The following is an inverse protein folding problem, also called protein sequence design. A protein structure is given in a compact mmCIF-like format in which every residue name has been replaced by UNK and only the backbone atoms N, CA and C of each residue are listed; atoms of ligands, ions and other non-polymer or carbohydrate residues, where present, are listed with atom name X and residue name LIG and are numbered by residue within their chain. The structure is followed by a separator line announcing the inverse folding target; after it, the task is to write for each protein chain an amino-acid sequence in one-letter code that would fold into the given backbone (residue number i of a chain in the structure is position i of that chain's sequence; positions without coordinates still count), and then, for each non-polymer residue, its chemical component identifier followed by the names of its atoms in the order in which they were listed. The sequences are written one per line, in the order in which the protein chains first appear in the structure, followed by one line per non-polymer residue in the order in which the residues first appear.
data_IF_949961099865
#
_entry.id   IF_949961099865
#
_cell.length_a   1.000
_cell.length_b   1.000
_cell.length_c   1.000
_cell.angle_alpha   90.00
_cell.angle_beta   90.00
_cell.angle_gamma   90.00
#
_symmetry.space_group_name_H-M   'P 1'
#
loop_
_entity.id
_entity.type
_entity.pdbx_description
1 polymer ?
#
# COMPACT_ATOMS: atom_id res chain seq x y z
N UNK A 1 6.09 4.25 -26.19
CA UNK A 1 6.33 4.68 -25.14
C UNK A 1 6.05 3.99 -24.06
N UNK A 2 7.08 3.88 -23.15
CA UNK A 2 7.13 2.96 -22.21
C UNK A 2 5.87 3.30 -21.02
N UNK A 3 5.32 2.20 -20.87
CA UNK A 3 3.99 1.96 -20.08
C UNK A 3 4.59 1.91 -18.76
N UNK A 4 4.05 1.88 -17.32
CA UNK A 4 4.98 1.58 -16.60
C UNK A 4 3.35 0.43 -16.03
N UNK A 5 3.96 -0.74 -16.63
CA UNK A 5 2.94 -1.67 -16.30
C UNK A 5 2.28 -1.80 -14.85
N UNK A 6 1.17 -1.17 -14.28
CA UNK A 6 0.90 -2.13 -13.06
C UNK A 6 0.71 -3.12 -13.28
N UNK A 7 1.40 -3.34 -11.47
CA UNK A 7 1.17 -4.76 -11.50
C UNK A 7 -0.45 -5.49 -11.32
N UNK A 8 -0.42 -6.56 -11.43
CA UNK A 8 -1.87 -7.01 -11.68
C UNK A 8 -2.23 -7.15 -10.38
N UNK A 9 -2.03 -6.52 -8.94
CA UNK A 9 -2.80 -5.86 -7.92
C UNK A 9 -4.21 -5.80 -8.04
N UNK A 10 -4.91 -6.29 -7.89
CA UNK A 10 -6.81 -6.15 -7.66
C UNK A 10 -7.06 -4.62 -6.71
N UNK A 11 -8.14 -3.92 -7.71
CA UNK A 11 -7.92 -2.16 -7.23
C UNK A 11 -8.12 -2.74 -5.80
N UNK A 12 -8.79 -3.67 -5.48
CA UNK A 12 -9.52 -4.06 -3.98
C UNK A 12 -8.32 -3.51 -2.93
N UNK A 13 -7.26 -4.31 -3.39
CA UNK A 13 -6.34 -4.91 -2.60
C UNK A 13 -5.43 -3.20 -2.17
N UNK A 14 -5.93 -2.35 -2.48
CA UNK A 14 -5.25 -1.21 -2.50
C UNK A 14 -5.31 -0.26 -1.54
N UNK A 15 -6.72 -0.42 -0.72
CA UNK A 15 -7.16 -0.20 0.35
C UNK A 15 -6.48 -1.36 1.41
N UNK A 16 -5.51 -0.62 2.52
CA UNK A 16 -5.51 -1.12 3.30
C UNK A 16 -6.18 -2.00 4.28
N UNK A 17 -6.19 -3.39 4.72
CA UNK A 17 -7.09 -3.92 5.81
C UNK A 17 -7.15 -3.37 6.99
N UNK A 18 -8.56 -3.53 7.82
CA UNK A 18 -8.54 -2.72 8.90
C UNK A 18 -8.04 -2.87 9.84
N UNK A 19 -7.29 -4.48 9.75
CA UNK A 19 -5.87 -5.06 11.08
C UNK A 19 -4.85 -4.11 10.82
N UNK A 20 -4.66 -3.87 9.28
CA UNK A 20 -3.22 -3.27 9.50
C UNK A 20 -3.27 -1.94 9.50
N UNK A 21 -4.19 -1.18 9.36
CA UNK A 21 -4.43 0.19 9.40
C UNK A 21 -6.03 0.68 9.62
N UNK A 22 -6.12 1.04 11.02
CA UNK A 22 -7.28 1.43 11.81
C UNK A 22 -8.02 2.81 11.09
N UNK A 23 -9.20 2.37 10.47
CA UNK A 23 -9.81 4.11 9.53
C UNK A 23 -9.66 4.79 10.93
N UNK A 24 -9.88 4.71 12.30
CA UNK A 24 -9.51 5.56 13.25
C UNK A 24 -8.64 6.71 13.25
N UNK A 25 -7.07 5.41 12.28
CA UNK A 25 -5.53 5.74 12.47
C UNK A 25 -5.79 8.04 12.43
N UNK A 26 -4.98 8.57 12.79
CA UNK A 26 -4.84 10.42 12.32
C UNK A 26 -4.54 10.22 11.35
N UNK A 27 -4.78 11.04 10.57
CA UNK A 27 -4.63 11.42 9.08
C UNK A 27 -5.19 9.88 7.88
N UNK A 28 -5.82 9.14 8.05
CA UNK A 28 -6.34 7.95 7.76
C UNK A 28 -6.18 8.45 6.27
N UNK A 29 -7.33 9.59 5.92
CA UNK A 29 -7.43 9.77 4.76
C UNK A 29 -6.68 10.38 3.66
N UNK A 30 -5.36 10.83 4.54
CA UNK A 30 -4.27 11.54 3.60
C UNK A 30 -3.45 10.24 3.79
N UNK A 31 -3.30 9.24 4.44
CA UNK A 31 -2.45 8.26 4.12
C UNK A 31 -3.02 7.38 3.31
N UNK A 32 -4.37 7.23 2.68
CA UNK A 32 -4.81 6.28 1.83
C UNK A 32 -4.29 6.93 0.60
N UNK A 33 -4.67 8.39 0.82
CA UNK A 33 -4.39 9.30 -0.68
C UNK A 33 -2.63 9.33 -1.03
N UNK A 34 -1.67 9.16 -0.45
CA UNK A 34 -0.80 8.89 -0.50
C UNK A 34 -0.31 7.82 -1.01
N UNK A 35 -0.81 6.28 -0.12
CA UNK A 35 -0.77 5.41 -0.83
C UNK A 35 -1.04 5.28 -2.09
N UNK A 36 -2.36 5.76 -2.16
CA UNK A 36 -2.79 5.45 -3.73
C UNK A 36 -2.25 6.09 -4.99
N UNK A 37 -1.68 7.26 -4.53
CA UNK A 37 -1.16 7.99 -5.73
C UNK A 37 0.59 7.00 -5.68
N UNK A 38 0.71 7.15 -4.95
CA UNK A 38 2.35 6.20 -5.44
C UNK A 38 1.97 4.88 -6.13
N UNK A 39 0.53 4.16 -5.94
CA UNK A 39 0.29 2.99 -6.81
C UNK A 39 0.35 3.46 -8.17
N UNK A 40 -0.16 4.11 -8.17
CA UNK A 40 -0.67 4.72 -9.52
C UNK A 40 0.21 5.15 -10.57
N UNK A 41 1.41 6.56 -9.51
CA UNK A 41 2.97 6.00 -10.34
C UNK A 41 3.44 5.08 -10.47
N UNK A 42 3.31 3.78 -10.11
CA UNK A 42 4.26 2.94 -10.13
C UNK A 42 5.34 2.67 -8.88
N UNK A 43 5.30 3.60 -8.03
CA UNK A 43 6.31 3.69 -6.94
C UNK A 43 6.45 2.39 -5.88
N UNK A 44 7.71 2.42 -5.56
CA UNK A 44 7.76 1.07 -4.38
C UNK A 44 7.38 1.29 -3.05
N UNK A 45 7.18 2.35 -2.46
CA UNK A 45 7.15 3.11 -1.12
C UNK A 45 6.43 4.88 -1.44
N UNK A 46 6.10 5.11 -0.40
CA UNK A 46 5.63 6.72 -0.23
C UNK A 46 5.92 6.99 1.55
N UNK A 47 5.79 8.32 1.22
CA UNK A 47 5.94 8.52 2.83
C UNK A 47 4.67 8.95 3.72
N UNK A 48 5.03 8.14 5.08
CA UNK A 48 3.43 8.46 5.47
C UNK A 48 3.13 9.68 6.65
N UNK A 49 2.05 10.22 6.30
CA UNK A 49 2.09 11.86 6.28
C UNK A 49 2.19 11.48 8.14
N UNK A 50 1.83 10.73 8.97
CA UNK A 50 1.35 10.49 10.30
C UNK A 50 2.93 10.58 10.93
N UNK A 51 3.96 9.55 10.10
CA UNK A 51 5.30 9.55 10.87
C UNK A 51 6.47 10.17 10.43
N UNK A 52 6.40 9.90 9.06
CA UNK A 52 7.57 11.08 8.21
C UNK A 52 8.09 9.51 7.42
N UNK A 53 8.13 8.07 8.03
CA UNK A 53 8.37 7.01 7.85
C UNK A 53 8.42 7.05 6.07
N UNK A 54 8.82 5.86 5.24
CA UNK A 54 8.50 4.94 4.06
C UNK A 54 8.12 3.98 4.33
N UNK A 55 6.74 3.88 3.59
CA UNK A 55 5.85 2.88 3.98
C UNK A 55 6.03 2.01 2.45
N UNK A 56 6.00 0.56 2.26
CA UNK A 56 6.12 -0.25 0.82
C UNK A 56 4.63 -0.08 0.45
N UNK A 57 4.29 -0.09 -0.77
CA UNK A 57 3.44 -0.12 -1.26
C UNK A 57 2.98 -1.34 -1.36
N UNK A 58 2.10 -1.36 -1.73
CA UNK A 58 0.80 -2.77 -2.06
C UNK A 58 0.97 -3.03 -2.91
N UNK A 59 1.20 -2.52 -4.09
CA UNK A 59 1.80 -3.38 -4.98
C UNK A 59 3.51 -3.77 -5.32
N UNK A 60 4.27 -2.98 -4.70
CA UNK A 60 5.26 -3.38 -4.17
C UNK A 60 5.08 -5.09 -3.40
N UNK A 61 4.11 -5.13 -2.35
CA UNK A 61 4.45 -6.59 -2.12
C UNK A 61 3.67 -7.47 -2.75
N UNK A 62 2.78 -6.98 -3.41
CA UNK A 62 2.13 -8.11 -4.37
C UNK A 62 3.15 -8.66 -5.42
N UNK A 63 4.20 -7.95 -5.75
CA UNK A 63 5.05 -8.77 -6.64
C UNK A 63 5.94 -9.17 -6.03
N UNK A 64 6.04 -9.08 -4.91
CA UNK A 64 6.68 -9.97 -4.09
C UNK A 64 6.44 -11.84 -3.88
N UNK A 65 5.05 -11.67 -4.48
CA UNK A 65 4.37 -13.13 -4.11
C UNK A 65 4.48 -13.70 -2.62
N UNK A 66 4.49 -13.07 -2.30
CA UNK A 66 4.29 -13.91 -0.56
C UNK A 66 4.60 -13.01 0.54
N UNK A 67 3.52 -13.04 1.79
CA UNK A 67 3.41 -12.34 3.01
C UNK A 67 4.64 -12.75 3.42
N UNK A 68 5.57 -11.56 3.88
CA UNK A 68 6.18 -11.36 4.68
C UNK A 68 6.49 -11.61 6.38
N UNK A 69 5.27 -11.31 6.42
CA UNK A 69 4.82 -11.88 7.97
C UNK A 69 5.66 -10.57 8.58
N UNK A 70 5.57 -9.42 8.14
CA UNK A 70 5.89 -8.43 9.31
C UNK A 70 4.93 -7.49 9.50
N UNK A 71 3.54 -7.57 9.19
CA UNK A 71 2.38 -6.84 9.30
C UNK A 71 2.47 -5.72 8.74
N UNK A 72 3.35 -6.09 7.62
CA UNK A 72 3.03 -4.38 6.35
C UNK A 72 1.64 -3.58 6.77
N UNK A 73 1.83 -2.40 6.44
CA UNK A 73 0.32 -1.60 6.20
C UNK A 73 -0.13 -2.07 5.24
N UNK A 74 0.07 -2.31 3.85
CA UNK A 74 -0.35 -2.32 2.58
C UNK A 74 -0.37 -3.53 2.63
N UNK A 75 -0.58 -4.79 3.74
CA UNK A 75 -0.06 -6.05 3.25
C UNK A 75 -1.35 -6.64 2.05
N UNK A 76 -0.78 -7.53 0.65
CA UNK A 76 -2.39 -7.00 0.20
C UNK A 76 -2.64 -8.81 0.25
N UNK A 77 -1.90 -9.68 0.87
CA UNK A 77 -1.89 -11.15 1.38
C UNK A 77 -2.60 -11.28 2.49
N UNK A 78 -3.73 -10.18 3.21
CA UNK A 78 -3.98 -10.14 4.42
C UNK A 78 -5.81 -10.71 3.95
N UNK A 79 -5.83 -12.00 4.86
CA UNK A 79 -7.34 -12.22 4.35
C UNK A 79 -7.84 -11.53 4.29
N UNK A 80 -9.15 -11.09 3.67
CA UNK A 80 -10.44 -10.15 3.88
C UNK A 80 -11.99 -10.87 3.72
#
# INVERSE_FOLDING_TARGET
MFEFAPSDLPEELIQPHPDRLDPATPHYQEILAAHEEAVRQGRTRYRDPLSGLYVMTANTLWDRGFCCENRCRHCPYVPR
#
